data_IF_034693043066
#
_entry.id   IF_034693043066
#
_cell.length_a   1.000
_cell.length_b   1.000
_cell.length_c   1.000
_cell.angle_alpha   90.00
_cell.angle_beta   90.00
_cell.angle_gamma   90.00
#
_symmetry.space_group_name_H-M   'P 1'
#
loop_
_entity.id
_entity.type
_entity.pdbx_description
1 polymer ?
#
# COMPACT_ATOMS: atom_id res chain seq x y z
N UNK A 1 60.58 24.52 44.03
CA UNK A 1 60.29 26.07 43.13
C UNK A 1 60.98 25.46 41.26
N UNK A 2 60.03 26.31 40.82
CA UNK A 2 59.40 26.02 39.24
C UNK A 2 61.00 25.63 38.38
N UNK A 3 60.18 25.29 36.54
CA UNK A 3 59.62 25.65 35.68
C UNK A 3 60.49 24.55 34.61
N UNK A 4 59.70 24.48 33.53
CA UNK A 4 59.61 24.54 32.21
C UNK A 4 60.99 23.32 31.29
N UNK A 5 61.10 22.61 30.15
CA UNK A 5 60.67 23.58 28.94
C UNK A 5 60.14 22.22 28.08
N UNK A 6 59.77 22.31 26.84
CA UNK A 6 59.22 21.89 25.75
C UNK A 6 59.72 21.78 24.33
N UNK A 7 59.39 20.22 23.79
CA UNK A 7 59.26 20.24 22.49
C UNK A 7 59.86 20.02 21.04
N UNK A 8 59.57 18.84 20.07
CA UNK A 8 60.08 18.80 18.68
C UNK A 8 61.43 17.81 18.95
N UNK A 9 61.21 16.92 18.02
CA UNK A 9 61.21 16.63 16.27
C UNK A 9 61.05 15.26 15.70
N UNK A 10 60.19 15.37 14.58
CA UNK A 10 60.27 14.32 13.59
C UNK A 10 61.27 13.00 13.30
N UNK A 11 60.73 12.29 12.87
CA UNK A 11 60.62 11.60 11.41
C UNK A 11 61.40 10.51 10.57
N UNK A 12 61.38 9.31 10.05
CA UNK A 12 61.44 8.84 8.90
C UNK A 12 62.51 7.57 9.02
N UNK A 13 61.58 6.67 8.29
CA UNK A 13 62.23 4.83 7.53
C UNK A 13 63.14 4.19 8.14
N UNK A 14 63.03 2.68 8.26
CA UNK A 14 62.35 2.10 6.82
C UNK A 14 62.52 0.49 7.00
N UNK A 15 61.47 0.11 6.04
CA UNK A 15 61.41 -1.59 5.63
C UNK A 15 62.35 -2.75 6.74
N UNK A 16 61.44 -3.34 6.92
CA UNK A 16 61.60 -5.16 5.90
C UNK A 16 60.31 -6.39 6.76
N UNK A 17 60.01 -7.12 5.65
CA UNK A 17 58.67 -8.08 5.34
C UNK A 17 59.16 -9.34 6.08
N UNK A 18 57.43 -9.66 6.74
CA UNK A 18 57.61 -11.37 6.56
C UNK A 18 56.50 -11.90 7.40
N UNK A 19 55.56 -12.27 6.05
CA UNK A 19 54.82 -13.65 6.38
C UNK A 19 54.12 -13.84 7.55
N UNK A 20 52.43 -13.90 6.88
CA UNK A 20 51.70 -14.66 7.80
C UNK A 20 50.26 -14.86 6.84
N UNK A 21 50.17 -15.98 6.38
CA UNK A 21 49.19 -16.69 5.62
C UNK A 21 48.04 -17.10 6.55
N UNK A 22 46.42 -17.10 5.92
CA UNK A 22 45.84 -18.07 5.20
C UNK A 22 43.99 -17.38 5.54
N UNK A 23 43.27 -17.08 4.74
CA UNK A 23 42.46 -17.74 4.62
C UNK A 23 42.09 -17.52 3.01
N UNK A 24 41.27 -18.90 2.41
CA UNK A 24 41.66 -18.47 0.81
C UNK A 24 39.88 -18.92 0.48
N UNK A 25 39.34 -17.88 0.37
CA UNK A 25 38.02 -17.78 -0.73
C UNK A 25 38.61 -18.13 -2.41
N UNK A 26 38.40 -19.17 -2.83
CA UNK A 26 38.87 -19.42 -4.66
C UNK A 26 37.78 -18.57 -5.36
N UNK A 27 38.44 -17.17 -5.85
CA UNK A 27 37.80 -16.77 -7.25
C UNK A 27 38.83 -16.74 -8.04
N UNK A 28 38.47 -17.58 -9.37
CA UNK A 28 39.64 -16.99 -10.45
C UNK A 28 39.71 -15.73 -11.06
N UNK A 29 41.37 -14.74 -10.84
CA UNK A 29 41.35 -13.62 -11.23
C UNK A 29 41.14 -13.55 -12.98
N UNK A 30 40.71 -12.62 -13.35
CA UNK A 30 40.23 -12.25 -14.80
C UNK A 30 41.58 -11.08 -15.02
N UNK A 31 42.61 -11.60 -15.64
CA UNK A 31 43.64 -10.54 -16.36
C UNK A 31 43.40 -10.11 -17.36
N UNK A 32 43.32 -8.55 -17.17
CA UNK A 32 43.50 -7.87 -18.28
C UNK A 32 44.16 -6.47 -18.07
N UNK A 33 45.03 -6.13 -18.25
CA UNK A 33 45.30 -4.52 -18.10
C UNK A 33 44.40 -3.38 -19.16
N UNK A 34 43.40 -3.04 -18.19
CA UNK A 34 42.77 -1.68 -18.94
C UNK A 34 43.90 -0.26 -18.79
N UNK A 35 44.37 0.27 -19.63
CA UNK A 35 45.40 1.61 -19.57
C UNK A 35 44.13 2.53 -18.72
N UNK A 36 44.33 3.36 -17.59
CA UNK A 36 43.09 4.20 -17.27
C UNK A 36 43.90 5.64 -18.04
N UNK A 37 42.57 5.95 -18.86
CA UNK A 37 43.38 7.37 -18.92
C UNK A 37 42.51 8.19 -18.57
N UNK A 38 42.53 9.72 -17.89
CA UNK A 38 41.36 10.62 -17.65
C UNK A 38 40.47 11.01 -19.05
N UNK A 39 39.25 10.95 -18.44
CA UNK A 39 38.43 10.99 -19.47
C UNK A 39 37.58 12.73 -18.65
N UNK A 40 38.54 13.52 -19.75
CA UNK A 40 37.56 14.88 -19.51
C UNK A 40 36.16 15.22 -19.14
N UNK A 41 35.33 15.52 -18.25
CA UNK A 41 34.22 15.87 -17.44
C UNK A 41 33.15 16.58 -19.01
N UNK A 42 32.48 15.98 -19.78
CA UNK A 42 31.60 16.87 -20.54
C UNK A 42 30.18 16.48 -19.79
N UNK A 43 29.82 17.82 -19.44
CA UNK A 43 28.54 17.74 -18.61
C UNK A 43 27.49 17.06 -19.93
N UNK A 44 26.85 16.01 -20.25
CA UNK A 44 25.58 15.69 -20.74
C UNK A 44 24.52 15.84 -20.22
N UNK A 45 24.30 16.67 -19.73
CA UNK A 45 22.42 17.35 -19.35
C UNK A 45 21.82 16.32 -20.07
N UNK A 46 21.07 15.29 -19.50
CA UNK A 46 20.12 14.29 -19.64
C UNK A 46 19.22 14.94 -19.53
N UNK A 47 18.66 15.54 -20.70
CA UNK A 47 17.28 16.16 -20.27
C UNK A 47 16.60 15.43 -21.17
N UNK A 48 15.28 14.79 -19.91
CA UNK A 48 14.31 13.54 -20.15
C UNK A 48 13.48 14.17 -21.05
N UNK A 49 13.19 14.42 -22.75
CA UNK A 49 12.59 14.95 -22.74
C UNK A 49 11.49 13.85 -23.24
N UNK A 50 10.20 14.07 -22.54
CA UNK A 50 9.11 13.04 -22.61
C UNK A 50 8.44 13.69 -24.32
N UNK A 51 9.16 12.77 -25.28
CA UNK A 51 8.43 13.43 -26.58
C UNK A 51 7.08 12.44 -27.03
N UNK A 52 5.91 13.44 -26.51
CA UNK A 52 4.97 13.31 -27.28
C UNK A 52 4.96 13.81 -28.80
N UNK A 53 5.74 13.43 -29.30
CA UNK A 53 5.94 14.12 -30.91
C UNK A 53 4.88 13.22 -31.38
N UNK A 54 4.19 13.57 -32.12
CA UNK A 54 2.37 13.56 -32.68
C UNK A 54 2.82 13.25 -34.30
N UNK A 55 3.61 11.67 -34.20
CA UNK A 55 4.16 11.22 -35.41
C UNK A 55 2.89 9.68 -35.50
N UNK A 56 2.12 9.99 -36.43
CA UNK A 56 1.01 8.77 -36.69
C UNK A 56 2.31 7.60 -37.53
N UNK A 57 3.28 7.53 -37.02
CA UNK A 57 3.78 6.28 -37.67
C UNK A 57 3.00 4.82 -37.40
N UNK A 58 1.82 4.45 -37.75
CA UNK A 58 1.02 3.51 -37.34
C UNK A 58 2.21 2.09 -37.98
N UNK A 59 2.58 1.72 -37.04
CA UNK A 59 3.64 0.45 -37.71
C UNK A 59 2.66 -0.30 -38.18
N UNK A 60 3.34 -1.27 -39.41
CA UNK A 60 2.96 -2.23 -40.86
C UNK A 60 2.76 -3.81 -39.79
N UNK A 61 1.46 -4.20 -39.46
CA UNK A 61 1.34 -5.14 -38.93
C UNK A 61 2.27 -6.31 -39.68
N UNK A 62 1.79 -6.11 -40.89
CA UNK A 62 2.18 -7.29 -41.79
C UNK A 62 3.82 -7.23 -42.32
N UNK A 63 4.48 -6.03 -41.40
CA UNK A 63 6.14 -6.20 -41.48
C UNK A 63 6.99 -5.73 -40.72
N UNK A 64 5.82 -5.83 -39.23
CA UNK A 64 6.40 -5.23 -37.62
C UNK A 64 7.48 -6.20 -37.48
N UNK A 65 8.87 -5.37 -36.60
CA UNK A 65 10.19 -5.64 -35.86
C UNK A 65 10.03 -5.03 -34.76
N UNK A 66 10.50 -5.54 -33.98
CA UNK A 66 10.83 -4.88 -32.48
C UNK A 66 12.37 -4.69 -32.62
N UNK A 67 12.55 -3.64 -31.91
CA UNK A 67 14.35 -3.10 -31.69
C UNK A 67 14.80 -4.33 -31.14
N UNK A 68 16.23 -4.87 -31.58
CA UNK A 68 16.83 -5.76 -30.64
C UNK A 68 17.00 -5.22 -29.29
N UNK A 69 16.97 -6.19 -28.18
CA UNK A 69 16.83 -6.38 -26.68
C UNK A 69 18.22 -7.65 -26.43
N UNK A 70 18.51 -7.24 -24.84
CA UNK A 70 19.14 -8.49 -24.53
C UNK A 70 18.30 -9.01 -22.75
N UNK A 71 18.12 -10.57 -23.12
CA UNK A 71 17.62 -10.65 -21.80
C UNK A 71 17.90 -10.30 -20.31
N UNK A 72 19.17 -9.88 -20.38
CA UNK A 72 19.95 -8.79 -18.97
C UNK A 72 19.63 -8.48 -19.08
N UNK A 73 19.01 -6.99 -20.21
CA UNK A 73 18.95 -5.47 -19.96
C UNK A 73 17.47 -5.54 -19.38
N UNK A 74 16.05 -6.58 -19.83
CA UNK A 74 14.99 -6.32 -19.16
C UNK A 74 15.24 -7.07 -17.41
N UNK A 75 16.31 -8.30 -17.12
CA UNK A 75 15.95 -8.58 -15.85
C UNK A 75 16.91 -7.76 -15.16
N UNK A 76 17.88 -6.53 -15.31
CA UNK A 76 17.92 -5.58 -14.89
C UNK A 76 17.47 -4.36 -14.50
N UNK A 77 16.83 -4.16 -15.53
CA UNK A 77 15.30 -3.07 -15.69
C UNK A 77 14.24 -3.26 -14.70
N UNK A 78 14.37 -4.64 -13.89
CA UNK A 78 12.82 -5.09 -13.22
C UNK A 78 13.69 -4.81 -12.08
N UNK A 79 14.47 -5.60 -11.71
CA UNK A 79 15.60 -5.39 -10.61
C UNK A 79 15.72 -4.32 -10.15
N UNK A 80 16.14 -3.18 -11.16
CA UNK A 80 17.08 -2.21 -10.86
C UNK A 80 15.48 -1.20 -9.89
N UNK A 81 14.35 -1.46 -10.67
CA UNK A 81 13.03 -0.76 -10.04
C UNK A 81 12.95 -1.19 -8.82
N UNK A 82 12.64 -2.67 -9.07
CA UNK A 82 11.88 -3.45 -7.57
C UNK A 82 12.40 -3.09 -6.29
N UNK A 83 13.91 -3.01 -6.32
CA UNK A 83 14.52 -2.77 -5.09
C UNK A 83 14.70 -1.41 -4.81
N UNK A 84 14.56 -0.25 -6.02
CA UNK A 84 14.72 0.88 -5.16
C UNK A 84 13.43 1.25 -4.84
N UNK A 85 11.87 0.42 -5.07
CA UNK A 85 11.21 0.31 -4.71
C UNK A 85 11.12 0.03 -2.82
N UNK A 86 11.67 -1.30 -3.07
CA UNK A 86 11.72 -1.50 -1.49
C UNK A 86 12.79 -0.75 -0.61
N UNK A 87 13.87 -0.19 -1.39
CA UNK A 87 14.36 0.90 0.16
C UNK A 87 13.97 2.01 -0.25
N UNK A 88 13.13 2.70 -0.89
CA UNK A 88 12.73 3.77 -0.66
C UNK A 88 11.24 4.01 0.16
N UNK A 89 10.27 2.77 0.34
CA UNK A 89 9.19 2.24 1.08
C UNK A 89 9.07 1.25 2.32
N UNK A 90 10.77 1.35 2.48
CA UNK A 90 11.42 0.40 4.07
C UNK A 90 11.08 0.91 5.01
N UNK A 91 10.44 2.65 4.83
CA UNK A 91 9.94 3.49 5.91
C UNK A 91 9.39 4.62 4.80
N UNK A 92 7.90 4.10 5.30
CA UNK A 92 6.86 5.16 4.12
C UNK A 92 5.66 5.66 5.56
N UNK A 93 5.08 6.81 5.06
CA UNK A 93 3.68 6.95 5.44
C UNK A 93 2.98 6.19 6.19
N UNK A 94 2.27 5.53 4.78
CA UNK A 94 1.28 4.82 5.13
C UNK A 94 1.35 3.31 4.30
N UNK A 95 1.21 2.50 4.92
CA UNK A 95 0.95 0.65 4.78
C UNK A 95 -0.51 0.26 4.49
N UNK A 96 -1.30 -0.36 3.54
CA UNK A 96 -2.25 -0.42 3.48
C UNK A 96 -1.93 -1.98 2.88
N UNK A 97 -2.47 -2.94 3.66
CA UNK A 97 -2.89 -4.18 3.92
C UNK A 97 -3.74 -4.54 2.92
N UNK A 98 -3.94 -5.34 2.05
CA UNK A 98 -4.76 -5.84 1.08
C UNK A 98 -5.23 -4.88 -0.02
N UNK A 99 -5.32 -5.03 -1.26
CA UNK A 99 -5.77 -4.05 -2.01
C UNK A 99 -7.43 -4.50 -2.81
N UNK A 100 -7.81 -4.96 -1.80
CA UNK A 100 -9.81 -4.95 -1.73
C UNK A 100 -10.30 -3.62 -2.67
N UNK A 101 -11.50 -3.65 -2.77
CA UNK A 101 -12.47 -2.36 -2.55
C UNK A 101 -11.95 -1.17 -1.53
N UNK A 102 -12.09 -1.64 -0.67
CA UNK A 102 -11.95 -0.76 0.72
C UNK A 102 -10.49 -0.42 0.80
N UNK A 103 -9.53 -0.55 0.72
CA UNK A 103 -8.26 -0.73 0.32
C UNK A 103 -7.77 0.00 -0.72
N UNK A 104 -7.97 -0.11 -1.84
CA UNK A 104 -8.16 0.37 -2.98
C UNK A 104 -9.15 2.19 -3.12
N UNK A 105 -9.56 1.86 -2.48
CA UNK A 105 -10.86 3.03 -2.13
C UNK A 105 -9.88 4.64 -1.03
N UNK A 106 -9.40 3.40 -0.03
CA UNK A 106 -8.46 4.14 1.33
C UNK A 106 -6.94 5.08 -0.07
N UNK A 107 -6.47 3.86 -0.60
CA UNK A 107 -5.39 4.58 -1.39
C UNK A 107 -5.65 5.57 -2.41
N UNK A 108 -6.76 5.38 -2.61
CA UNK A 108 -6.94 6.51 -3.41
C UNK A 108 -7.69 7.75 -3.29
N UNK A 109 -8.45 7.49 -1.86
CA UNK A 109 -8.62 9.28 -1.17
C UNK A 109 -7.13 9.47 -0.91
N UNK A 110 -6.28 8.91 -0.34
CA UNK A 110 -4.97 9.11 1.00
C UNK A 110 -3.41 9.78 -0.71
N UNK A 111 -3.94 8.93 -1.48
CA UNK A 111 -2.96 10.00 -2.16
C UNK A 111 -3.23 11.16 -2.97
N UNK A 112 -4.48 11.35 -2.84
CA UNK A 112 -5.10 12.73 -3.55
C UNK A 112 -3.70 13.49 -3.00
N UNK A 113 -3.25 13.59 -1.77
CA UNK A 113 -2.09 15.08 -1.53
C UNK A 113 -0.67 13.73 -1.40
N UNK A 114 -0.23 14.80 -2.78
CA UNK A 114 0.89 14.27 -3.34
C UNK A 114 2.27 13.59 -2.44
N UNK A 115 1.76 14.17 -1.08
CA UNK A 115 3.21 14.74 -0.32
C UNK A 115 3.07 13.00 1.11
N UNK A 116 2.03 12.10 0.73
CA UNK A 116 2.11 10.86 1.21
C UNK A 116 2.26 10.20 0.72
N UNK A 117 3.50 9.74 1.42
CA UNK A 117 3.72 7.64 0.75
C UNK A 117 2.81 6.63 1.12
N UNK A 118 2.30 6.33 -0.50
CA UNK A 118 1.13 5.09 -0.11
C UNK A 118 1.90 3.78 -0.78
N UNK A 119 2.14 3.01 0.12
CA UNK A 119 2.55 1.27 0.06
C UNK A 119 1.39 0.56 0.41
N UNK A 120 0.98 -0.39 -1.12
CA UNK A 120 -0.13 -1.29 -1.02
C UNK A 120 0.26 -2.58 -0.99
N UNK A 121 0.38 -3.36 0.68
CA UNK A 121 0.87 -5.16 0.17
C UNK A 121 -0.44 -5.78 -0.10
N UNK A 122 -0.56 -6.48 -1.16
CA UNK A 122 -1.36 -7.41 -1.92
C UNK A 122 -0.89 -8.70 -1.60
N UNK A 123 -1.14 -9.67 -0.89
CA UNK A 123 -0.59 -11.12 -1.61
C UNK A 123 -1.36 -11.68 -2.76
N UNK A 124 -2.49 -11.67 -3.31
CA UNK A 124 -2.86 -12.23 -4.52
C UNK A 124 -1.79 -11.28 -5.47
N UNK A 125 -1.59 -12.33 -6.56
CA UNK A 125 -1.17 -11.75 -7.96
C UNK A 125 -2.17 -10.23 -8.25
N UNK A 126 -3.11 -11.05 -8.64
CA UNK A 126 -3.77 -9.98 -9.33
C UNK A 126 -5.03 -9.07 -8.01
N UNK A 127 -4.55 -7.59 -7.84
CA UNK A 127 -5.23 -7.09 -7.16
C UNK A 127 -6.85 -6.50 -7.35
N UNK A 128 -7.39 -6.47 -6.60
CA UNK A 128 -9.42 -5.85 -6.62
C UNK A 128 -9.93 -6.81 -5.45
N UNK A 129 -9.36 -7.80 -4.62
CA UNK A 129 -10.13 -8.63 -3.56
C UNK A 129 -11.27 -9.11 -4.58
N UNK A 130 -12.20 -8.90 -3.82
CA UNK A 130 -13.54 -9.76 -3.71
C UNK A 130 -14.45 -8.43 -4.90
N UNK A 131 -13.91 -7.59 -5.94
CA UNK A 131 -14.39 -6.76 -6.03
C UNK A 131 -14.21 -6.98 -7.66
N UNK A 132 -14.75 -8.12 -8.07
CA UNK A 132 -13.92 -8.25 -9.68
C UNK A 132 -15.48 -8.80 -10.31
N UNK A 133 -16.30 -9.24 -9.03
CA UNK A 133 -17.72 -9.83 -9.66
C UNK A 133 -18.28 -9.35 -8.20
N UNK A 134 -19.76 -9.88 -9.04
CA UNK A 134 -21.01 -9.40 -8.01
C UNK A 134 -21.31 -10.39 -7.01
N UNK A 135 -22.53 -10.95 -6.66
CA UNK A 135 -22.87 -11.96 -5.94
C UNK A 135 -22.98 -13.35 -7.02
N UNK A 136 -22.99 -14.71 -6.58
CA UNK A 136 -22.84 -15.82 -7.17
C UNK A 136 -22.65 -16.07 -8.93
N UNK A 137 -21.16 -15.22 -8.79
CA UNK A 137 -20.22 -14.95 -10.04
C UNK A 137 -21.42 -13.85 -11.15
N UNK A 138 -22.21 -13.23 -10.75
CA UNK A 138 -22.76 -12.63 -11.47
C UNK A 138 -21.81 -11.26 -11.93
N UNK A 139 -21.73 -10.23 -12.57
CA UNK A 139 -21.25 -9.15 -13.34
C UNK A 139 -21.13 -7.85 -12.39
N UNK A 140 -22.98 -7.79 -12.45
CA UNK A 140 -23.51 -6.61 -11.88
C UNK A 140 -23.08 -6.05 -10.01
N UNK A 141 -22.21 -4.76 -10.10
CA UNK A 141 -22.25 -4.23 -8.78
C UNK A 141 -22.83 -3.42 -8.33
N UNK A 142 -23.88 -3.34 -7.18
CA UNK A 142 -24.85 -2.40 -6.66
C UNK A 142 -24.06 -1.83 -6.15
N UNK A 143 -24.44 -0.77 -5.80
CA UNK A 143 -24.22 0.90 -4.57
C UNK A 143 -24.85 1.84 -4.46
N UNK A 144 -25.07 1.58 -2.97
CA UNK A 144 -26.61 2.13 -2.28
C UNK A 144 -25.83 3.78 -2.53
N UNK A 145 -27.25 4.76 -2.41
CA UNK A 145 -26.39 5.97 -2.51
C UNK A 145 -26.41 6.60 -1.06
N UNK A 146 -25.56 7.58 -0.59
CA UNK A 146 -24.68 8.44 -1.47
C UNK A 146 -23.35 7.97 -2.53
N UNK A 147 -23.24 6.47 -2.16
CA UNK A 147 -22.01 6.39 -2.80
C UNK A 147 -21.75 6.57 -3.87
N UNK A 148 -22.63 7.01 -4.75
CA UNK A 148 -22.84 7.51 -6.41
C UNK A 148 -21.67 8.17 -6.21
N UNK A 149 -21.48 9.11 -5.67
CA UNK A 149 -20.99 10.37 -5.78
C UNK A 149 -19.26 10.04 -5.59
N UNK A 150 -18.74 8.99 -5.09
CA UNK A 150 -17.25 8.91 -5.29
C UNK A 150 -17.42 7.49 -6.76
N UNK A 151 -18.43 7.29 -7.59
CA UNK A 151 -18.40 6.43 -8.64
C UNK A 151 -18.15 8.32 -10.01
N UNK A 152 -18.91 9.21 -9.45
CA UNK A 152 -19.32 10.44 -10.42
C UNK A 152 -17.33 11.08 -10.62
N UNK A 153 -16.77 11.06 -9.28
CA UNK A 153 -15.24 11.32 -8.88
C UNK A 153 -14.55 10.14 -9.90
N UNK A 154 -14.42 9.10 -10.03
CA UNK A 154 -13.77 8.01 -10.65
C UNK A 154 -14.27 8.00 -12.29
N UNK A 155 -15.44 8.94 -12.42
CA UNK A 155 -15.76 9.26 -14.13
C UNK A 155 -16.82 7.47 -14.57
N UNK A 156 -16.93 6.51 -13.28
CA UNK A 156 -17.56 5.44 -14.03
C UNK A 156 -18.84 5.55 -14.00
N UNK A 157 -19.12 5.11 -15.81
CA UNK A 157 -20.75 5.10 -15.38
C UNK A 157 -21.89 4.16 -14.84
N UNK A 158 -22.97 4.42 -14.43
CA UNK A 158 -23.78 3.15 -13.95
C UNK A 158 -24.87 3.58 -13.95
N UNK A 159 -25.87 2.74 -14.03
CA UNK A 159 -27.27 2.85 -13.92
C UNK A 159 -28.43 3.30 -12.99
N UNK A 160 -28.72 4.29 -12.92
CA UNK A 160 -29.48 5.31 -12.04
C UNK A 160 -30.87 4.23 -11.02
N UNK A 161 -30.67 4.44 -10.18
CA UNK A 161 -31.98 3.74 -9.85
C UNK A 161 -32.90 4.60 -8.41
N UNK A 162 -33.39 4.73 -7.70
CA UNK A 162 -34.08 5.50 -6.70
C UNK A 162 -33.30 5.67 -6.01
N UNK A 163 -32.59 4.51 -5.01
CA UNK A 163 -31.69 4.58 -3.73
C UNK A 163 -30.67 3.63 -3.81
N UNK A 164 -30.42 3.67 -5.12
CA UNK A 164 -29.05 2.88 -5.15
C UNK A 164 -28.52 3.03 -7.10
N UNK A 165 -27.15 2.59 -7.20
CA UNK A 165 -26.95 2.59 -8.42
C UNK A 165 -26.09 1.06 -9.06
N UNK A 166 -26.56 0.72 -10.25
CA UNK A 166 -25.86 -0.05 -10.90
C UNK A 166 -24.52 -0.26 -11.94
N UNK A 167 -23.18 -0.50 -11.42
CA UNK A 167 -22.03 -0.95 -12.57
C UNK A 167 -22.46 -1.86 -13.21
N UNK A 168 -22.48 -1.87 -14.80
CA UNK A 168 -22.47 -2.83 -15.57
C UNK A 168 -21.65 -3.85 -15.27
N UNK A 169 -20.48 -3.57 -14.36
CA UNK A 169 -19.53 -4.82 -14.23
C UNK A 169 -18.62 -4.71 -12.97
N UNK A 170 -18.87 -4.85 -11.89
CA UNK A 170 -17.60 -4.85 -11.03
C UNK A 170 -16.23 -4.61 -11.26
N UNK A 171 -15.44 -5.46 -12.35
CA UNK A 171 -14.52 -5.29 -12.94
C UNK A 171 -14.14 -3.72 -13.60
N UNK A 172 -15.04 -3.20 -14.02
CA UNK A 172 -15.36 -1.52 -14.56
C UNK A 172 -14.80 -0.91 -13.20
N UNK A 173 -15.35 -1.07 -11.84
CA UNK A 173 -14.98 -0.12 -10.55
C UNK A 173 -13.26 -0.53 -10.72
N UNK A 174 -13.19 -1.63 -10.57
CA UNK A 174 -12.00 -2.28 -9.94
C UNK A 174 -10.80 -2.03 -10.71
N UNK A 175 -10.66 -1.87 -12.03
CA UNK A 175 -9.85 -1.75 -13.24
C UNK A 175 -9.91 -0.21 -13.00
N UNK A 176 -10.90 0.49 -13.18
CA UNK A 176 -10.71 2.18 -13.22
C UNK A 176 -9.95 2.81 -12.02
N UNK A 177 -10.50 2.21 -10.99
CA UNK A 177 -9.50 2.91 -9.70
C UNK A 177 -8.26 2.98 -9.52
N UNK A 178 -7.74 1.38 -9.81
CA UNK A 178 -6.61 0.67 -9.91
C UNK A 178 -5.84 1.65 -10.87
N UNK A 179 -6.28 1.93 -12.39
CA UNK A 179 -5.83 2.26 -13.15
C UNK A 179 -5.40 3.93 -12.61
N UNK A 180 -6.54 4.74 -12.54
CA UNK A 180 -6.24 6.06 -11.78
C UNK A 180 -5.34 6.28 -10.79
N UNK A 181 -5.32 5.21 -9.71
CA UNK A 181 -4.46 4.73 -8.35
C UNK A 181 -2.73 4.85 -8.79
N UNK A 182 -3.04 3.58 -9.76
CA UNK A 182 -1.58 3.40 -9.49
C UNK A 182 -0.78 4.28 -10.95
N UNK A 183 -1.32 5.26 -11.28
CA UNK A 183 -0.56 6.12 -12.42
C UNK A 183 0.08 7.35 -11.39
N UNK A 184 -0.21 7.43 -9.85
CA UNK A 184 -0.03 8.19 -8.88
C UNK A 184 1.51 8.02 -8.53
N UNK A 185 2.36 9.10 -8.37
CA UNK A 185 3.76 9.06 -8.28
C UNK A 185 4.18 8.86 -7.06
N UNK A 186 2.89 8.99 -5.97
CA UNK A 186 3.24 8.54 -4.71
C UNK A 186 2.81 7.04 -3.85
N UNK A 187 2.41 6.81 -4.92
CA UNK A 187 1.74 4.85 -4.88
C UNK A 187 2.57 3.73 -5.05
N UNK A 188 2.49 3.00 -4.57
CA UNK A 188 3.67 2.20 -4.59
C UNK A 188 2.81 0.41 -4.56
N UNK A 189 2.51 -0.62 -5.64
CA UNK A 189 1.65 -1.98 -5.08
C UNK A 189 3.02 -2.81 -5.16
N UNK A 190 2.87 -3.55 -3.94
CA UNK A 190 3.77 -4.74 -4.11
C UNK A 190 2.44 -5.86 -3.45
N UNK A 191 1.97 -6.35 -4.95
CA UNK A 191 1.19 -7.37 -5.15
C UNK A 191 2.07 -8.95 -5.21
N UNK A 192 1.70 -9.86 -4.83
CA UNK A 192 2.41 -11.35 -4.55
C UNK A 192 2.89 -11.06 -3.24
N UNK A 193 2.54 -10.30 -2.06
CA UNK A 193 3.55 -9.68 -1.18
C UNK A 193 2.35 -10.35 -0.16
N UNK A 194 2.63 -11.15 1.08
CA UNK A 194 1.55 -10.91 2.43
C UNK A 194 2.19 -10.21 3.34
N UNK A 195 1.23 -9.86 4.38
CA UNK A 195 1.36 -9.39 5.62
C UNK A 195 1.72 -10.17 6.49
N UNK A 196 2.41 -10.71 7.17
CA UNK A 196 2.06 -11.93 7.57
C UNK A 196 2.18 -11.91 9.54
N UNK A 197 2.66 -10.52 9.73
CA UNK A 197 3.19 -9.79 10.96
C UNK A 197 2.75 -8.53 10.98
N UNK A 198 2.89 -8.15 12.55
CA UNK A 198 2.81 -6.30 12.92
C UNK A 198 4.26 -5.72 13.30
N UNK A 199 5.20 -4.96 12.75
CA UNK A 199 5.97 -4.03 13.53
C UNK A 199 4.97 -3.77 14.87
N UNK A 200 5.07 -3.84 16.40
CA UNK A 200 5.10 -3.77 17.19
C UNK A 200 5.93 -3.00 18.28
N UNK A 201 5.88 -1.54 18.80
CA UNK A 201 7.07 -0.63 19.11
C UNK A 201 6.33 -0.05 20.40
N UNK A 202 6.33 -0.53 21.72
CA UNK A 202 5.82 0.64 22.86
C UNK A 202 4.07 0.62 22.63
N UNK A 203 3.44 -0.76 22.59
CA UNK A 203 1.93 -0.54 22.10
C UNK A 203 1.38 0.33 20.71
N UNK A 204 2.06 0.48 20.50
CA UNK A 204 1.68 1.30 18.78
C UNK A 204 2.45 0.13 18.00
N UNK A 205 1.18 -0.15 16.88
CA UNK A 205 1.85 -0.75 15.27
C UNK A 205 2.43 0.19 14.91
N UNK A 206 4.19 -0.10 13.97
CA UNK A 206 4.39 0.88 13.83
C UNK A 206 5.09 0.41 11.93
N UNK A 207 4.13 -0.91 11.46
CA UNK A 207 4.77 -1.10 10.54
C UNK A 207 4.46 -2.87 10.60
N UNK A 208 4.93 -3.46 9.15
CA UNK A 208 4.32 -4.92 8.70
C UNK A 208 5.55 -5.77 8.72
N UNK A 209 5.12 -6.89 8.90
CA UNK A 209 6.34 -8.14 8.87
C UNK A 209 5.77 -8.43 7.02
N UNK A 210 6.62 -8.22 5.98
CA UNK A 210 6.30 -8.95 4.80
C UNK A 210 6.94 -10.06 4.22
N UNK A 211 6.40 -11.26 3.16
CA UNK A 211 6.91 -11.82 2.82
C UNK A 211 6.38 -12.61 1.02
N UNK A 212 7.13 -13.15 0.51
CA UNK A 212 6.49 -13.22 -0.63
C UNK A 212 5.18 -14.19 -0.22
N UNK A 213 3.66 -13.77 -1.12
CA UNK A 213 2.67 -14.73 -0.42
C UNK A 213 3.31 -16.12 -0.31
N UNK A 214 3.54 -16.67 -1.54
CA UNK A 214 3.98 -18.04 -1.45
C UNK A 214 4.92 -18.91 -0.60
N UNK A 215 5.79 -18.27 -0.20
CA UNK A 215 6.28 -18.73 0.81
C UNK A 215 5.81 -18.55 2.61
N UNK A 216 4.49 -17.17 2.82
CA UNK A 216 4.21 -17.46 3.59
C UNK A 216 3.06 -19.13 3.69
N UNK A 217 2.50 -19.45 2.40
CA UNK A 217 1.57 -20.50 2.33
C UNK A 217 2.49 -21.34 2.60
N UNK A 218 3.91 -21.27 2.48
CA UNK A 218 4.52 -22.86 2.47
C UNK A 218 5.66 -22.84 3.21
N UNK A 219 5.49 -22.09 4.86
CA UNK A 219 5.98 -22.06 6.10
C UNK A 219 6.49 -24.05 6.58
N UNK A 220 5.11 -24.39 6.55
CA UNK A 220 5.68 -26.10 6.75
C UNK A 220 6.09 -27.15 5.78
N UNK A 221 6.42 -26.45 4.34
CA UNK A 221 7.07 -27.45 3.31
C UNK A 221 8.16 -27.28 2.99
N UNK A 222 9.18 -26.20 3.65
CA UNK A 222 10.46 -25.98 3.49
C UNK A 222 11.21 -25.75 4.52
N UNK A 223 12.37 -25.48 4.60
CA UNK A 223 13.14 -24.99 5.75
C UNK A 223 12.52 -23.67 6.06
N UNK A 224 13.04 -22.96 7.44
CA UNK A 224 12.76 -21.47 8.11
C UNK A 224 13.08 -20.70 6.81
N UNK A 225 12.19 -19.61 6.41
CA UNK A 225 12.55 -18.24 4.92
C UNK A 225 11.69 -17.24 6.05
N UNK A 226 12.75 -16.27 6.29
CA UNK A 226 12.48 -15.26 7.67
C UNK A 226 11.88 -14.45 6.63
N UNK A 227 10.80 -13.18 7.31
CA UNK A 227 10.44 -12.37 6.61
C UNK A 227 11.71 -10.93 6.19
N UNK A 228 10.69 -10.12 5.53
CA UNK A 228 11.26 -8.79 5.19
C UNK A 228 10.51 -7.81 6.03
N UNK A 229 10.95 -6.68 6.48
CA UNK A 229 9.92 -5.90 7.19
C UNK A 229 10.06 -4.14 6.36
N UNK A 230 8.66 -3.72 6.19
CA UNK A 230 8.73 -2.71 6.21
C UNK A 230 7.92 -1.75 7.49
N UNK A 231 8.56 -0.52 7.92
CA UNK A 231 8.09 0.75 8.59
C UNK A 231 6.72 1.41 8.50
N UNK A 232 6.39 1.95 9.15
CA UNK A 232 4.98 2.75 8.75
C UNK A 232 4.69 3.36 9.38
N UNK A 233 4.19 4.95 9.42
CA UNK A 233 3.45 5.81 10.36
C UNK A 233 2.56 5.52 10.56
N UNK A 234 1.37 4.75 10.20
CA UNK A 234 0.27 4.51 10.14
C UNK A 234 -0.35 3.57 9.22
N UNK A 235 -0.14 2.26 9.76
CA UNK A 235 -0.88 1.05 8.79
C UNK A 235 -2.71 1.33 8.85
N UNK A 236 -3.06 0.96 7.62
CA UNK A 236 -4.50 0.68 7.25
C UNK A 236 -4.46 -1.05 6.90
N UNK A 237 -5.41 -1.41 7.99
CA UNK A 237 -5.66 -2.85 7.60
C UNK A 237 -7.36 -2.79 6.73
N UNK A 238 -7.21 -3.53 5.53
CA UNK A 238 -8.13 -3.91 4.64
C UNK A 238 -8.23 -5.10 4.10
N UNK A 239 -7.80 -6.30 5.03
CA UNK A 239 -7.51 -8.04 4.64
C UNK A 239 -9.06 -8.21 3.93
N UNK A 240 -10.25 -7.91 4.32
CA UNK A 240 -11.54 -8.30 3.90
C UNK A 240 -12.32 -9.82 5.62
N UNK A 241 -12.89 -10.71 5.15
CA UNK A 241 -12.98 -11.15 6.21
C UNK A 241 -13.17 -12.89 5.02
N UNK A 242 -12.78 -12.79 3.94
CA UNK A 242 -12.49 -14.37 3.84
C UNK A 242 -11.23 -14.75 3.05
N UNK A 243 -11.27 -16.30 2.83
CA UNK A 243 -9.89 -16.99 2.38
C UNK A 243 -9.04 -17.10 3.46
N UNK A 244 -7.37 -17.74 3.44
CA UNK A 244 -6.70 -18.04 3.99
C UNK A 244 -5.73 -16.95 4.94
N UNK A 245 -5.83 -15.45 4.06
CA UNK A 245 -5.81 -14.27 4.97
C UNK A 245 -6.79 -13.19 5.04
N UNK A 246 -7.52 -13.77 5.59
CA UNK A 246 -8.91 -13.16 5.49
C UNK A 246 -8.54 -12.64 7.34
N UNK A 247 -8.98 -11.38 7.15
CA UNK A 247 -9.06 -10.60 8.45
C UNK A 247 -7.37 -11.03 9.50
N UNK A 248 -6.43 -10.91 8.89
CA UNK A 248 -5.54 -11.10 8.74
C UNK A 248 -4.86 -10.05 10.33
N UNK A 249 -4.96 -8.63 9.93
CA UNK A 249 -4.42 -7.91 10.59
C UNK A 249 -5.28 -7.59 12.49
N UNK A 250 -6.73 -7.83 12.54
CA UNK A 250 -7.53 -8.20 13.24
C UNK A 250 -6.88 -9.22 14.39
N UNK A 251 -6.99 -10.41 13.40
CA UNK A 251 -6.79 -11.90 14.09
C UNK A 251 -5.20 -11.84 14.75
N UNK A 252 -4.24 -11.04 14.50
CA UNK A 252 -2.86 -10.77 14.41
C UNK A 252 -3.16 -9.77 15.97
N UNK A 253 -4.14 -8.93 15.79
CA UNK A 253 -3.85 -8.18 17.41
C UNK A 253 -4.35 -8.71 18.48
N UNK A 254 -5.10 -9.67 18.19
CA UNK A 254 -5.79 -10.64 19.33
C UNK A 254 -4.76 -11.40 20.02
N UNK A 255 -4.13 -12.11 18.84
CA UNK A 255 -2.71 -13.18 19.31
C UNK A 255 -2.07 -12.50 20.02
N UNK A 256 -1.43 -11.26 19.64
CA UNK A 256 -0.37 -10.37 20.27
C UNK A 256 -1.29 -9.81 21.78
N UNK A 257 -2.39 -10.12 21.97
CA UNK A 257 -2.98 -9.31 23.14
C UNK A 257 -3.15 -7.89 23.39
N UNK A 258 -2.92 -7.12 22.03
CA UNK A 258 -3.41 -5.51 21.82
C UNK A 258 -5.19 -5.35 21.61
N UNK A 259 -6.23 -6.21 21.57
CA UNK A 259 -7.35 -6.50 22.00
C UNK A 259 -7.86 -7.66 22.51
N UNK A 260 -8.51 -7.81 23.06
CA UNK A 260 -8.87 -8.81 23.48
C UNK A 260 -9.92 -10.05 22.73
N UNK A 261 -10.70 -9.72 21.69
CA UNK A 261 -11.79 -10.49 21.28
C UNK A 261 -12.05 -10.31 19.64
N UNK A 262 -12.30 -10.63 18.81
CA UNK A 262 -12.50 -10.95 17.61
C UNK A 262 -13.43 -11.85 17.27
N UNK A 263 -15.23 -11.50 17.76
CA UNK A 263 -16.35 -12.04 17.93
C UNK A 263 -16.38 -12.61 16.27
N UNK A 264 -16.28 -12.45 15.19
CA UNK A 264 -16.83 -12.97 13.43
C UNK A 264 -17.71 -12.33 13.12
N UNK A 265 -17.73 -12.00 12.00
CA UNK A 265 -18.60 -11.30 11.29
C UNK A 265 -19.90 -12.23 11.56
N UNK A 266 -21.21 -11.63 11.76
CA UNK A 266 -22.50 -12.01 11.82
C UNK A 266 -23.44 -12.03 10.42
N UNK A 267 -24.09 -12.74 11.46
CA UNK A 267 -25.39 -13.08 9.33
C UNK A 267 -25.56 -11.52 8.71
N UNK A 268 -26.46 -12.02 7.37
CA UNK A 268 -26.26 -11.06 6.45
C UNK A 268 -27.56 -9.69 6.87
N UNK A 269 -27.18 -8.93 7.00
CA UNK A 269 -28.16 -7.58 7.11
C UNK A 269 -27.61 -6.28 6.15
N UNK A 270 -28.29 -5.97 5.36
CA UNK A 270 -27.77 -5.10 4.15
C UNK A 270 -27.58 -3.52 4.71
N UNK A 271 -29.01 -3.29 5.54
CA UNK A 271 -29.09 -1.88 6.09
C UNK A 271 -28.47 -1.92 7.51
N UNK A 272 -28.41 -2.53 8.14
CA UNK A 272 -27.38 -2.69 9.00
C UNK A 272 -25.92 -2.55 9.22
N UNK A 273 -25.75 -3.61 8.39
CA UNK A 273 -24.13 -3.66 8.02
C UNK A 273 -23.15 -2.50 7.22
N UNK A 274 -23.84 -2.03 6.37
CA UNK A 274 -23.55 -0.83 5.28
C UNK A 274 -22.57 0.25 6.30
N UNK A 275 -24.25 0.68 7.09
CA UNK A 275 -24.04 2.15 8.18
C UNK A 275 -22.47 1.25 9.38
N UNK A 276 -22.79 0.37 9.85
CA UNK A 276 -21.94 -0.22 10.84
C UNK A 276 -20.80 -0.25 10.85
N UNK A 277 -20.20 -0.77 8.84
CA UNK A 277 -19.04 -0.53 8.46
C UNK A 277 -18.49 1.03 8.70
N UNK A 278 -19.22 1.73 7.98
CA UNK A 278 -18.82 2.74 7.59
C UNK A 278 -18.66 3.31 8.94
N UNK A 279 -19.30 3.58 10.15
CA UNK A 279 -19.00 4.19 11.72
C UNK A 279 -18.26 3.54 12.29
N UNK A 280 -18.02 2.27 12.08
CA UNK A 280 -16.74 1.38 12.65
C UNK A 280 -15.61 1.37 12.25
N UNK A 281 -15.32 2.01 11.21
CA UNK A 281 -14.27 2.34 10.59
C UNK A 281 -13.40 3.20 11.28
N UNK A 282 -12.38 2.82 11.99
CA UNK A 282 -10.99 3.89 13.27
C UNK A 282 -10.17 3.11 12.66
N UNK A 283 -9.38 4.25 13.95
CA UNK A 283 -8.02 3.46 14.59
C UNK A 283 -8.18 2.92 15.58
N UNK A 284 -7.81 1.28 15.64
CA UNK A 284 -8.40 0.28 16.55
C UNK A 284 -7.34 0.27 17.70
N UNK A 285 -6.02 0.03 17.22
CA UNK A 285 -5.23 0.57 18.36
C UNK A 285 -4.05 1.68 17.89
N UNK A 286 -2.89 2.04 18.80
CA UNK A 286 -2.19 3.32 17.93
C UNK A 286 -1.32 2.89 16.80
N UNK A 287 -1.67 3.60 15.77
CA UNK A 287 -0.63 3.36 14.45
C UNK A 287 -1.68 2.28 13.48
N UNK A 288 -2.75 1.64 13.76
CA UNK A 288 -3.47 1.11 12.85
C UNK A 288 -5.29 1.02 12.98
N UNK A 289 -5.63 1.82 11.73
CA UNK A 289 -6.80 1.80 10.94
C UNK A 289 -7.03 0.32 10.22
N UNK A 290 -8.03 0.37 10.52
CA UNK A 290 -8.79 -1.32 10.14
C UNK A 290 -10.54 -0.44 9.12
N UNK A 291 -10.26 -0.66 7.88
CA UNK A 291 -11.30 -0.52 6.97
C UNK A 291 -12.19 -2.02 6.56
N UNK A 292 -13.30 -1.53 5.90
CA UNK A 292 -13.97 -2.35 5.17
C UNK A 292 -14.59 -3.30 5.95
N UNK A 293 -14.58 -4.92 5.13
CA UNK A 293 -14.89 -6.06 5.90
C UNK A 293 -14.52 -6.70 7.29
N UNK A 294 -13.32 -6.24 7.06
CA UNK A 294 -12.20 -6.86 8.23
C UNK A 294 -12.80 -5.97 9.66
N UNK A 295 -13.77 -4.70 9.55
CA UNK A 295 -14.14 -3.87 10.26
C UNK A 295 -14.97 -5.08 10.85
N UNK A 296 -15.99 -5.83 9.92
CA UNK A 296 -16.89 -6.81 10.40
C UNK A 296 -16.93 -7.86 11.42
N UNK A 297 -15.37 -8.07 11.54
CA UNK A 297 -14.57 -9.25 12.03
C UNK A 297 -14.39 -8.65 13.40
N UNK A 298 -13.88 -7.51 13.72
CA UNK A 298 -13.74 -6.98 15.40
C UNK A 298 -14.26 -6.72 15.82
N UNK A 299 -15.77 -6.12 15.19
CA UNK A 299 -17.02 -5.56 15.78
C UNK A 299 -18.53 -6.16 16.09
N UNK A 300 -17.97 -7.82 15.68
CA UNK A 300 -19.07 -8.47 15.36
C UNK A 300 -20.17 -7.77 14.50
N UNK A 301 -20.19 -7.32 13.60
CA UNK A 301 -21.13 -5.85 12.80
C UNK A 301 -21.77 -7.40 12.07
N UNK A 302 -23.33 -7.14 11.33
CA UNK A 302 -23.49 -8.08 10.24
C UNK A 302 -22.96 -7.97 9.09
N UNK A 303 -22.99 -8.53 7.62
CA UNK A 303 -22.30 -8.45 6.39
C UNK A 303 -23.49 -8.06 5.47
N UNK A 304 -23.09 -7.31 4.73
CA UNK A 304 -23.79 -6.79 3.70
C UNK A 304 -24.24 -7.83 2.37
N UNK A 305 -23.44 -8.64 2.10
CA UNK A 305 -22.66 -9.56 1.05
C UNK A 305 -22.53 -8.53 -0.68
N UNK A 306 -23.46 -9.06 -1.36
CA UNK A 306 -23.33 -8.66 -3.01
C UNK A 306 -23.32 -6.94 -2.91
N UNK A 307 -23.56 -6.28 -2.04
CA UNK A 307 -23.30 -4.66 -2.30
C UNK A 307 -22.15 -4.05 -1.80
N UNK A 308 -21.76 -2.92 -2.65
CA UNK A 308 -20.24 -2.38 -2.70
C UNK A 308 -19.90 -0.70 -1.82
N UNK A 309 -20.95 -0.07 -1.75
CA UNK A 309 -21.37 1.10 -1.14
C UNK A 309 -20.56 1.26 -0.02
N UNK A 310 -20.54 0.50 1.19
CA UNK A 310 -20.12 0.80 2.47
C UNK A 310 -18.43 0.36 2.19
N UNK A 311 -17.55 -0.42 1.62
CA UNK A 311 -16.60 -0.79 1.10
C UNK A 311 -15.73 0.67 0.70
N UNK A 312 -16.38 1.51 -0.10
CA UNK A 312 -15.93 2.63 -0.92
C UNK A 312 -16.22 3.94 0.36
N UNK A 313 -16.56 3.88 1.12
CA UNK A 313 -16.95 5.12 2.22
C UNK A 313 -16.21 4.85 3.02
N UNK A 314 -16.37 3.37 3.61
CA UNK A 314 -14.80 2.99 4.50
C UNK A 314 -13.65 3.31 4.23
N UNK A 315 -13.39 3.04 2.53
CA UNK A 315 -12.24 3.13 2.56
C UNK A 315 -11.44 4.80 2.31
N UNK A 316 -12.56 5.48 2.05
CA UNK A 316 -12.63 7.34 2.02
C UNK A 316 -11.76 7.45 3.63
N UNK A 317 -13.05 6.79 4.58
CA UNK A 317 -13.03 7.38 5.56
C UNK A 317 -11.72 6.96 6.18
N UNK A 318 -10.86 5.69 6.01
CA UNK A 318 -9.96 5.31 6.72
C UNK A 318 -8.75 6.32 6.13
N UNK A 319 -9.02 6.76 5.06
CA UNK A 319 -8.15 7.87 4.43
C UNK A 319 -7.84 8.69 4.87
N UNK A 320 -9.15 9.59 5.68
CA UNK A 320 -9.13 11.19 6.43
C UNK A 320 -8.73 10.14 7.76
N UNK A 321 -8.68 9.41 8.29
CA UNK A 321 -8.12 8.71 9.42
C UNK A 321 -6.57 9.10 9.58
N UNK A 322 -6.20 8.20 8.47
CA UNK A 322 -4.63 8.08 8.42
C UNK A 322 -4.03 9.58 7.89
N UNK A 323 -4.83 10.56 7.17
CA UNK A 323 -4.61 12.12 6.94
C UNK A 323 -4.46 12.58 8.56
N UNK A 324 -5.54 12.13 9.69
CA UNK A 324 -5.67 13.00 10.83
C UNK A 324 -4.35 12.54 11.09
N UNK A 325 -3.90 11.60 11.52
CA UNK A 325 -3.46 10.61 12.34
C UNK A 325 -1.66 10.98 11.68
N UNK A 326 -1.66 11.41 10.85
CA UNK A 326 -0.34 12.24 9.92
C UNK A 326 -0.32 13.73 10.45
N UNK A 327 -0.95 14.31 10.91
CA UNK A 327 -1.03 15.28 11.49
C UNK A 327 -1.43 16.52 10.32
N UNK A 328 -2.18 15.57 8.97
CA UNK A 328 -2.43 16.71 8.13
C UNK A 328 -4.12 16.94 7.35
N UNK A 329 -4.35 17.94 6.86
CA UNK A 329 -5.61 18.10 6.53
C UNK A 329 -6.57 17.13 6.09
N UNK A 330 -7.73 16.86 6.75
CA UNK A 330 -8.67 16.27 6.35
C UNK A 330 -10.22 16.42 6.90
N UNK A 331 -11.12 15.62 6.12
CA UNK A 331 -12.24 15.91 6.27
C UNK A 331 -13.16 15.39 7.70
N UNK A 332 -12.25 15.05 8.61
CA UNK A 332 -12.78 14.57 10.07
C UNK A 332 -12.74 15.52 10.97
N UNK A 333 -11.65 16.36 10.59
CA UNK A 333 -11.81 17.72 11.77
C UNK A 333 -11.75 18.86 10.89
N UNK A 334 -12.62 19.00 9.66
CA UNK A 334 -12.98 19.84 8.74
C UNK A 334 -12.37 20.99 8.08
N UNK A 335 -10.69 20.43 8.29
CA UNK A 335 -9.57 21.05 7.85
C UNK A 335 -8.85 20.54 6.61
N UNK A 336 -10.18 20.00 5.70
CA UNK A 336 -9.72 19.79 4.26
C UNK A 336 -10.21 20.51 3.36
N UNK A 337 -9.59 21.12 2.46
CA UNK A 337 -9.99 22.47 1.66
C UNK A 337 -9.95 21.31 0.49
N UNK A 338 -11.23 20.21 0.14
CA UNK A 338 -11.14 19.52 -1.03
C UNK A 338 -11.52 20.65 -2.69
N UNK A 339 -11.37 20.41 -3.76
CA UNK A 339 -11.58 20.75 -4.87
C UNK A 339 -13.02 20.71 -4.71
N UNK A 340 -14.24 21.27 -4.33
CA UNK A 340 -15.15 21.13 -5.20
C UNK A 340 -16.58 20.61 -4.99
N UNK A 341 -16.85 20.63 -3.02
CA UNK A 341 -18.20 20.21 -2.95
C UNK A 341 -18.61 19.85 -1.41
N UNK A 342 -18.94 20.91 -0.61
CA UNK A 342 -18.76 20.40 0.95
C UNK A 342 -20.24 19.75 0.76
N UNK A 343 -20.45 18.23 0.89
CA UNK A 343 -21.74 17.69 1.06
C UNK A 343 -21.47 16.71 1.76
N UNK A 344 -20.30 16.00 2.71
CA UNK A 344 -20.16 15.03 3.64
C UNK A 344 -20.11 15.49 4.92
N UNK A 345 -21.13 16.66 5.52
CA UNK A 345 -21.01 16.85 6.74
C UNK A 345 -22.00 15.66 7.37
N UNK A 346 -21.06 14.60 8.23
CA UNK A 346 -21.95 13.59 8.69
C UNK A 346 -23.13 13.72 9.56
N UNK A 347 -24.29 13.86 9.09
CA UNK A 347 -25.39 14.24 10.00
C UNK A 347 -25.30 12.27 11.26
N UNK A 348 -24.24 12.89 12.42
CA UNK A 348 -24.19 12.24 13.90
C UNK A 348 -24.15 13.21 14.83
N UNK A 349 -25.17 14.13 15.18
CA UNK A 349 -24.96 14.50 16.45
C UNK A 349 -26.49 14.92 16.84
N UNK A 350 -26.58 14.45 17.99
CA UNK A 350 -27.89 15.04 19.13
C UNK A 350 -29.33 14.59 18.49
N UNK A 351 -29.79 13.00 18.97
CA UNK A 351 -31.03 12.71 19.22
C UNK A 351 -31.11 13.56 20.62
N UNK A 352 -31.89 14.15 20.97
CA UNK A 352 -32.29 14.46 22.74
C UNK A 352 -32.94 13.53 23.08
N UNK A 353 -32.22 12.91 24.69
CA UNK A 353 -32.89 12.66 25.51
C UNK A 353 -34.22 12.89 26.20
N UNK A 354 -35.76 12.38 25.61
CA UNK A 354 -36.81 12.76 26.82
C UNK A 354 -36.86 11.50 27.54
N UNK A 355 -37.00 12.37 28.63
CA UNK A 355 -37.63 11.38 29.98
C UNK A 355 -38.83 12.37 30.01
N UNK A 356 -39.41 11.39 31.01
CA UNK A 356 -40.70 11.49 31.10
C UNK A 356 -42.14 11.64 30.15
N UNK A 357 -42.81 11.02 30.28
CA UNK A 357 -43.65 10.78 31.21
C UNK A 357 -44.98 9.02 31.24
#
# INVERSE_FOLDING_TARGET
MATMATSFTKSFTTKTNTFLDQSSFHGVPVTSPVRMQPLKSSQKNVSITMSAASSSEQYDLGSFKFQPIKESIVAREMIRRYMTDMITYADTDVVICGAGSAGLSCAYELSKNPNVQVAIIEQSVSPGGGAWLGGQLFSAMVVRKPAHHFLDELEIEYDEQEDYVVIKHAALFTSTIMSKLLARPNVKLFNAVAAEDLIIKEGRVAGVVTNWALVTMNHDTQSCMDPNVMEAKVVVSSCGHDGPMGATGVKRLRSVGMIESVPGMKALDMNTAEDAIVRLTREIVPGMIVTGMEVAEIDGSPRMGPTFGAMMISGQKAAHLALKALGLPNALDGSYVGSGKPELMFAAADGPEIAEA
#
